data_IF_330613741783
#
_entry.id   IF_330613741783
#
_cell.length_a   1.000
_cell.length_b   1.000
_cell.length_c   1.000
_cell.angle_alpha   90.00
_cell.angle_beta   90.00
_cell.angle_gamma   90.00
#
_symmetry.space_group_name_H-M   'P 1'
#
loop_
_entity.id
_entity.type
_entity.pdbx_description
1 polymer ?
#
# COMPACT_ATOMS: atom_id res chain seq x y z
N UNK A 1 -9.33 1.36 -12.23
CA UNK A 1 -9.54 0.54 -11.72
C UNK A 1 -8.19 -0.22 -11.18
N UNK A 2 -7.78 -0.97 -10.26
CA UNK A 2 -6.53 -1.20 -9.79
C UNK A 2 -6.61 -3.03 -10.03
N UNK A 3 -5.91 -3.50 -10.74
CA UNK A 3 -5.69 -4.80 -10.59
C UNK A 3 -5.46 -5.37 -9.32
N UNK A 4 -5.01 -5.11 -8.50
CA UNK A 4 -4.60 -5.09 -7.44
C UNK A 4 -3.84 -4.34 -6.11
N UNK A 5 -4.78 -4.47 -4.82
CA UNK A 5 -4.23 -3.41 -3.85
C UNK A 5 -3.36 -4.65 -2.79
N UNK A 6 -2.67 -3.87 -1.99
CA UNK A 6 -1.94 -4.38 -1.30
C UNK A 6 -2.07 -3.94 -0.10
N UNK A 7 -2.74 -4.11 1.00
CA UNK A 7 -2.96 -3.59 2.53
C UNK A 7 -1.74 -3.65 3.86
N UNK A 8 -1.51 -2.66 4.34
CA UNK A 8 -0.03 -2.49 5.44
C UNK A 8 -0.95 -2.06 6.01
N UNK A 9 -1.68 -2.83 7.51
CA UNK A 9 -2.10 -2.12 8.36
C UNK A 9 -2.48 -3.31 9.83
N UNK A 10 -2.14 -3.27 10.84
CA UNK A 10 -1.76 -4.00 12.09
C UNK A 10 -2.66 -4.18 12.71
N UNK A 11 -4.16 -3.69 12.15
CA UNK A 11 -5.51 -3.48 12.88
C UNK A 11 -6.49 -4.24 12.01
N UNK A 12 -6.37 -5.27 12.81
CA UNK A 12 -7.88 -6.85 12.08
C UNK A 12 -8.98 -5.67 11.68
N UNK A 13 -9.36 -5.23 12.12
CA UNK A 13 -10.61 -4.63 12.23
C UNK A 13 -10.81 -3.25 10.68
N UNK A 14 -9.79 -3.00 10.83
CA UNK A 14 -9.29 -1.83 9.76
C UNK A 14 -9.09 -2.88 8.37
N UNK A 15 -8.23 -3.78 8.34
CA UNK A 15 -8.24 -4.29 7.45
C UNK A 15 -9.20 -5.28 6.64
N UNK A 16 -9.82 -5.66 7.53
CA UNK A 16 -11.54 -6.32 7.08
C UNK A 16 -11.90 -5.27 6.57
N UNK A 17 -12.40 -4.02 6.91
CA UNK A 17 -13.07 -2.72 6.05
C UNK A 17 -12.91 -1.95 4.89
N UNK A 18 -11.57 -2.35 5.05
CA UNK A 18 -10.53 -1.23 4.06
C UNK A 18 -11.07 -2.52 2.76
N UNK A 19 -10.68 -3.58 2.93
CA UNK A 19 -10.44 -4.98 1.77
C UNK A 19 -12.00 -4.97 0.98
N UNK A 20 -13.43 -4.71 2.52
CA UNK A 20 -14.49 -4.91 1.75
C UNK A 20 -15.00 -3.27 0.97
N UNK A 21 -14.50 -2.14 1.29
CA UNK A 21 -14.61 -1.04 0.40
C UNK A 21 -14.01 -1.18 -0.90
N UNK A 22 -13.00 -1.52 -0.84
CA UNK A 22 -12.29 -2.09 -2.03
C UNK A 22 -12.66 -2.87 -3.03
N UNK A 23 -13.27 -4.18 -2.68
CA UNK A 23 -14.05 -5.39 -3.21
C UNK A 23 -15.49 -4.81 -3.50
N UNK A 24 -15.85 -4.45 -2.86
CA UNK A 24 -17.62 -4.03 -2.97
C UNK A 24 -17.72 -2.69 -3.96
N UNK A 25 -16.56 -1.59 -3.92
CA UNK A 25 -16.52 -0.77 -4.97
C UNK A 25 -16.07 -1.07 -6.33
N UNK A 26 -15.85 -2.35 -6.50
CA UNK A 26 -15.28 -2.33 -8.22
C UNK A 26 -13.40 -1.67 -8.26
N UNK A 27 -13.16 -1.14 -7.55
CA UNK A 27 -12.08 -0.52 -7.40
C UNK A 27 -10.84 -1.56 -7.27
N UNK A 28 -10.67 -2.30 -7.30
CA UNK A 28 -9.85 -3.46 -7.40
C UNK A 28 -10.91 -5.30 -7.31
N UNK A 29 -9.94 -6.57 -7.53
CA UNK A 29 -10.07 -7.53 -7.79
C UNK A 29 -9.72 -8.44 -6.41
N UNK A 30 -7.85 -8.01 -6.49
CA UNK A 30 -7.53 -8.88 -5.51
C UNK A 30 -6.97 -7.84 -4.60
N UNK A 31 -7.39 -8.04 -2.83
CA UNK A 31 -6.73 -7.54 -2.54
C UNK A 31 -5.66 -8.50 -1.70
N UNK A 32 -4.35 -7.55 -0.87
CA UNK A 32 -3.39 -8.42 -0.11
C UNK A 32 -3.20 -7.98 0.92
N UNK A 33 -2.64 -8.84 1.93
CA UNK A 33 -3.24 -7.62 3.28
C UNK A 33 -1.31 -8.35 3.70
N UNK A 34 -1.21 -7.66 4.63
CA UNK A 34 -0.07 -7.55 5.66
C UNK A 34 0.16 -6.96 6.64
N UNK A 35 0.03 -7.52 7.82
CA UNK A 35 -0.04 -6.98 9.35
C UNK A 35 1.00 -5.74 9.60
N UNK A 36 2.35 -5.88 9.16
CA UNK A 36 3.25 -4.77 9.07
C UNK A 36 4.21 -4.46 8.03
N UNK A 37 4.65 -3.65 7.52
CA UNK A 37 6.33 -3.56 7.03
C UNK A 37 7.10 -4.47 6.58
N UNK A 38 7.30 -5.71 7.64
CA UNK A 38 8.48 -6.51 7.47
C UNK A 38 7.43 -7.53 6.82
N UNK A 39 6.23 -8.12 7.32
CA UNK A 39 5.71 -8.84 6.60
C UNK A 39 5.60 -8.52 4.94
N UNK A 40 4.91 -7.32 4.75
CA UNK A 40 4.68 -6.51 3.33
C UNK A 40 6.20 -6.84 2.34
N UNK A 41 7.31 -6.78 3.15
CA UNK A 41 8.95 -6.60 2.40
C UNK A 41 8.86 -7.98 2.29
N UNK A 42 8.68 -9.09 2.57
CA UNK A 42 8.59 -10.20 2.65
C UNK A 42 7.71 -11.26 1.76
N UNK A 43 6.86 -10.54 1.30
CA UNK A 43 5.79 -10.86 0.78
C UNK A 43 6.31 -10.06 -0.90
N UNK A 44 6.62 -8.92 -0.65
CA UNK A 44 6.98 -8.45 -1.76
C UNK A 44 8.78 -8.82 -2.71
N UNK A 45 9.15 -9.39 -1.60
CA UNK A 45 10.89 -9.86 -2.31
C UNK A 45 10.47 -11.30 -2.90
N UNK A 46 9.67 -11.67 -2.54
CA UNK A 46 8.89 -13.59 -3.16
C UNK A 46 8.25 -13.09 -4.50
N UNK A 47 9.17 -12.01 -5.35
CA UNK A 47 8.92 -11.82 -6.76
C UNK A 47 8.45 -13.20 -7.59
N UNK A 48 9.30 -13.75 -7.89
CA UNK A 48 8.90 -14.83 -8.47
C UNK A 48 8.16 -16.04 -8.43
N UNK A 49 7.77 -16.44 -7.00
CA UNK A 49 7.22 -17.09 -6.57
C UNK A 49 5.68 -16.64 -6.94
N UNK A 50 5.38 -14.89 -6.63
CA UNK A 50 4.02 -14.32 -6.43
C UNK A 50 3.92 -14.00 -8.03
N UNK A 51 4.98 -13.71 -8.86
CA UNK A 51 4.20 -13.83 -10.26
C UNK A 51 4.07 -14.48 -10.82
N UNK A 52 4.35 -16.33 -10.58
CA UNK A 52 4.13 -17.65 -10.83
C UNK A 52 2.65 -17.73 -10.42
N UNK A 53 2.45 -17.02 -9.18
CA UNK A 53 0.90 -17.45 -8.77
C UNK A 53 -0.07 -16.72 -8.59
N UNK A 54 0.05 -15.26 -9.17
CA UNK A 54 -0.91 -13.92 -9.37
C UNK A 54 -0.82 -13.57 -10.63
N UNK A 55 0.28 -13.89 -11.48
CA UNK A 55 0.75 -13.40 -12.87
C UNK A 55 0.04 -11.78 -12.87
N UNK A 56 -0.68 -11.52 -13.46
CA UNK A 56 -0.94 -10.01 -13.53
C UNK A 56 -1.15 -9.10 -12.58
N UNK A 57 -1.82 -9.78 -11.81
CA UNK A 57 -2.44 -9.16 -10.49
C UNK A 57 -0.57 -8.92 -9.27
N UNK A 58 0.18 -9.65 -9.24
CA UNK A 58 1.72 -9.48 -9.06
C UNK A 58 2.26 -8.77 -9.91
N UNK A 59 3.28 -7.43 -9.45
CA UNK A 59 2.94 -7.18 -8.39
C UNK A 59 1.98 -6.11 -8.31
N UNK A 60 1.80 -5.67 -6.83
CA UNK A 60 0.25 -4.87 -6.90
C UNK A 60 0.17 -3.36 -6.83
N UNK A 61 -1.05 -3.39 -7.81
CA UNK A 61 -1.22 -1.88 -8.60
C UNK A 61 -1.04 -1.03 -7.67
N UNK A 62 -1.22 -1.08 -6.21
CA UNK A 62 -1.76 0.18 -5.07
C UNK A 62 -1.44 -0.59 -3.88
N UNK A 63 -0.22 0.37 -3.16
CA UNK A 63 -0.39 -0.09 -1.93
C UNK A 63 -0.87 1.23 -0.82
N UNK A 64 -1.89 0.60 -0.02
CA UNK A 64 -2.35 1.28 1.36
C UNK A 64 -1.73 1.30 2.43
N UNK A 65 -1.22 2.56 2.96
CA UNK A 65 0.23 2.22 3.56
C UNK A 65 -0.34 2.62 5.39
N UNK A 66 -0.63 2.06 6.40
CA UNK A 66 -0.41 2.68 7.65
C UNK A 66 0.74 3.28 8.12
N UNK A 67 0.99 3.82 9.23
CA UNK A 67 2.17 4.51 9.83
C UNK A 67 2.72 3.61 10.98
N UNK A 68 1.51 3.64 11.99
CA UNK A 68 2.15 2.79 13.38
C UNK A 68 1.55 1.86 13.38
N UNK A 69 3.04 0.98 12.91
CA UNK A 69 2.86 -0.34 12.96
C UNK A 69 3.88 -1.11 14.17
N UNK A 70 3.80 -2.20 14.52
CA UNK A 70 4.99 -2.99 15.19
C UNK A 70 5.98 -3.45 14.44
N UNK A 71 7.14 -3.36 14.92
CA UNK A 71 8.47 -4.22 13.96
C UNK A 71 8.70 -3.38 12.93
N UNK A 72 7.67 -3.08 11.92
CA UNK A 72 8.53 -2.35 11.19
C UNK A 72 7.43 -1.13 10.61
N UNK A 73 7.66 0.52 10.84
CA UNK A 73 6.51 1.02 10.73
C UNK A 73 6.31 1.61 9.27
N UNK A 74 5.70 2.56 8.91
CA UNK A 74 5.42 3.10 7.39
C UNK A 74 6.52 3.37 7.05
N UNK A 75 7.16 4.26 7.65
CA UNK A 75 8.17 4.68 7.25
C UNK A 75 9.70 3.94 6.96
N UNK A 76 9.67 3.10 8.10
CA UNK A 76 10.67 2.19 7.77
C UNK A 76 10.64 1.45 6.64
N UNK A 77 9.22 1.29 6.51
CA UNK A 77 8.63 0.84 5.08
C UNK A 77 9.16 0.75 4.26
N UNK A 78 9.16 2.23 3.88
CA UNK A 78 9.25 3.15 2.56
C UNK A 78 10.38 3.16 2.05
N UNK A 79 11.72 3.25 3.53
CA UNK A 79 13.08 2.60 2.92
C UNK A 79 13.17 1.78 2.57
N UNK A 80 12.81 0.72 3.04
CA UNK A 80 13.13 -0.86 2.42
C UNK A 80 12.88 -1.09 1.12
N UNK A 81 11.24 -0.47 0.80
CA UNK A 81 10.94 -0.40 -0.80
C UNK A 81 11.49 0.02 -1.44
N UNK A 82 12.10 1.60 -1.13
CA UNK A 82 12.43 2.35 -2.06
C UNK A 82 13.96 1.57 -2.95
N UNK A 83 14.58 0.82 -1.80
CA UNK A 83 15.52 -0.29 -2.48
C UNK A 83 14.90 -1.24 -2.98
N UNK A 84 14.12 -2.03 -2.96
CA UNK A 84 13.67 -3.28 -3.24
C UNK A 84 13.13 -2.44 -5.15
N UNK A 85 12.45 -1.57 -5.04
CA UNK A 85 11.88 -0.84 -6.54
C UNK A 85 13.02 -0.79 -7.20
N UNK A 86 14.65 -0.62 -6.87
CA UNK A 86 15.83 -0.45 -8.12
C UNK A 86 16.02 -1.88 -8.30
N UNK A 87 15.90 -2.95 -7.07
CA UNK A 87 16.20 -4.70 -7.82
C UNK A 87 15.77 -4.94 -8.35
N UNK A 88 14.50 -4.84 -8.80
CA UNK A 88 13.50 -5.34 -9.61
C UNK A 88 12.15 -4.44 -10.38
N UNK A 89 11.81 -4.86 -11.05
CA UNK A 89 11.20 -3.85 -11.83
C UNK A 89 9.54 -3.58 -11.47
N UNK A 90 9.62 -2.48 -9.96
CA UNK A 90 8.78 -2.36 -9.74
C UNK A 90 8.02 -1.03 -9.64
N UNK A 91 9.36 0.11 -10.99
CA UNK A 91 9.46 0.89 -10.96
C UNK A 91 7.93 1.99 -11.34
N UNK A 92 7.43 1.16 -12.46
CA UNK A 92 5.68 1.52 -12.95
C UNK A 92 4.66 1.42 -11.63
N UNK A 93 5.12 0.52 -11.21
CA UNK A 93 3.64 0.03 -10.03
C UNK A 93 5.18 -0.27 -8.58
N UNK A 94 4.40 -0.78 -7.66
CA UNK A 94 2.88 -0.01 -7.32
C UNK A 94 3.36 1.49 -6.70
N UNK A 95 2.37 2.37 -6.32
CA UNK A 95 2.31 3.74 -6.28
C UNK A 95 1.77 3.05 -4.78
N UNK A 96 2.40 3.97 -3.92
CA UNK A 96 1.85 4.39 -2.17
C UNK A 96 1.05 5.59 -2.05
N UNK A 97 -0.12 5.08 -1.28
CA UNK A 97 -0.70 5.98 -0.86
C UNK A 97 -0.95 5.82 0.95
N UNK A 98 -1.23 6.89 1.67
CA UNK A 98 -0.85 6.45 2.72
C UNK A 98 -2.61 6.68 3.31
N UNK A 99 -2.74 5.87 4.13
CA UNK A 99 -4.02 5.49 4.45
C UNK A 99 -4.42 5.41 6.40
N UNK A 100 -3.68 6.61 7.33
CA UNK A 100 -3.72 6.06 8.87
C UNK A 100 -4.78 7.32 9.39
N UNK A 101 -4.35 7.27 11.05
CA UNK A 101 -5.21 7.86 11.54
C UNK A 101 -4.33 9.10 12.53
N UNK A 102 -3.36 8.89 11.89
CA UNK A 102 -2.27 10.13 12.29
C UNK A 102 -2.98 11.28 11.69
N UNK A 103 -2.75 12.61 12.05
CA UNK A 103 -2.58 14.00 11.36
C UNK A 103 -1.75 14.97 11.64
N UNK A 104 -0.42 14.15 11.79
CA UNK A 104 0.21 15.14 12.21
C UNK A 104 0.97 15.70 11.03
N UNK A 105 0.91 17.29 10.78
CA UNK A 105 1.58 17.54 9.27
C UNK A 105 3.08 16.90 9.12
N UNK A 106 4.09 16.80 10.40
CA UNK A 106 5.39 16.48 9.81
C UNK A 106 5.18 14.86 9.17
N UNK A 107 3.87 14.19 9.40
CA UNK A 107 4.22 13.14 8.84
C UNK A 107 3.61 13.22 7.45
N UNK A 108 2.97 14.05 6.84
CA UNK A 108 2.79 14.36 6.31
C UNK A 108 3.93 14.71 4.88
N UNK A 109 4.45 15.40 5.41
CA UNK A 109 5.98 16.11 4.66
C UNK A 109 6.65 14.87 4.44
N UNK A 110 6.79 13.91 5.90
CA UNK A 110 7.86 13.07 5.52
C UNK A 110 7.45 12.30 4.55
N UNK A 111 6.08 11.77 4.67
CA UNK A 111 5.25 10.81 3.35
C UNK A 111 6.02 11.40 1.94
N UNK A 112 5.63 12.62 1.66
CA UNK A 112 5.70 12.94 0.34
C UNK A 112 7.47 13.34 0.12
N UNK A 113 8.02 13.27 0.75
CA UNK A 113 9.70 13.12 0.22
C UNK A 113 9.91 11.69 -0.63
N UNK A 114 8.97 10.28 -0.61
CA UNK A 114 9.08 9.72 -1.59
C UNK A 114 8.30 10.10 -2.89
N UNK A 115 9.01 10.03 -4.28
CA UNK A 115 8.65 10.27 -5.01
C UNK A 115 7.18 9.47 -5.52
N UNK A 116 7.47 7.88 -4.85
CA UNK A 116 6.54 6.80 -5.34
C UNK A 116 5.10 6.73 -4.21
N UNK A 117 5.33 8.10 -3.47
CA UNK A 117 4.02 8.17 -2.72
C UNK A 117 2.88 9.31 -3.24
N UNK A 118 1.58 9.08 -3.66
CA UNK A 118 1.07 9.94 -4.28
C UNK A 118 -0.04 10.86 -3.63
N UNK A 119 -0.32 10.11 -2.14
CA UNK A 119 -1.12 10.93 -1.61
C UNK A 119 -1.26 10.54 -0.31
N UNK A 120 -1.80 11.17 0.85
CA UNK A 120 -2.17 10.68 2.08
C UNK A 120 -3.47 10.99 2.37
N UNK A 121 -3.62 9.79 2.92
CA UNK A 121 -5.85 10.06 3.61
C UNK A 121 -5.76 9.20 4.82
N UNK A 122 -6.59 10.03 5.09
CA UNK A 122 -7.30 9.63 7.08
C UNK A 122 -8.28 8.70 6.78
N UNK A 123 -8.15 7.94 7.94
CA UNK A 123 -9.30 7.04 8.06
C UNK A 123 -10.39 7.91 8.65
N UNK A 124 -11.46 6.87 8.33
CA UNK A 124 -11.80 5.90 7.54
C UNK A 124 -11.64 6.18 5.97
N UNK A 125 -11.06 4.84 5.21
CA UNK A 125 -11.00 4.77 3.38
C UNK A 125 -12.30 5.99 3.08
N UNK A 126 -12.02 6.91 2.17
CA UNK A 126 -13.16 7.42 1.08
C UNK A 126 -12.51 6.84 -0.25
N UNK A 127 -13.61 6.23 -0.74
CA UNK A 127 -13.26 5.65 -2.24
C UNK A 127 -13.34 6.46 -3.03
N UNK A 128 -13.71 7.71 -2.86
CA UNK A 128 -13.93 8.71 -3.96
C UNK A 128 -12.32 9.67 -3.69
N UNK A 129 -12.31 9.85 -2.69
CA UNK A 129 -10.62 9.89 -2.52
C UNK A 129 -9.58 9.36 -2.78
N UNK A 130 -9.81 8.50 -2.90
CA UNK A 130 -8.24 7.26 -2.99
C UNK A 130 -7.90 7.08 -4.70
N UNK A 131 -10.17 7.52 -5.84
CA UNK A 131 -9.84 7.82 -6.91
C UNK A 131 -9.17 8.27 -7.63
N UNK A 132 -9.41 9.95 -7.00
CA UNK A 132 -8.97 10.90 -7.58
C UNK A 132 -7.17 11.05 -7.25
N UNK A 133 -6.53 10.37 -6.00
CA UNK A 133 -5.56 10.18 -6.33
C UNK A 133 -4.60 9.48 -7.01
N UNK A 134 -5.58 8.49 -7.39
CA UNK A 134 -4.73 7.71 -7.91
C UNK A 134 -4.56 7.74 -9.62
N UNK A 135 -6.09 8.57 -9.96
CA UNK A 135 -5.90 8.85 -11.88
C UNK A 135 -5.19 9.71 -12.04
N UNK A 136 -4.75 10.49 -11.17
CA UNK A 136 -3.67 11.49 -11.48
C UNK A 136 -2.28 11.00 -12.18
#
# INVERSE_FOLDING_TARGET
>A
MKSSVLVIDDNDIDQYLIKRQLTESGFTKQVFNSANGEEAIVFLSDYDNNKAEYKNEFPPGLILLDINMPLMDGFEFLKVFKKLRQERDYCATPVVVFLTSSNNQADVDKAMDFDFVKGYLHKPLDIDQLKKIVSN
#
